data_IF_977181874070
#
_entry.id   IF_977181874070
#
_cell.length_a   1.000
_cell.length_b   1.000
_cell.length_c   1.000
_cell.angle_alpha   90.00
_cell.angle_beta   90.00
_cell.angle_gamma   90.00
#
_symmetry.space_group_name_H-M   'P 1'
#
loop_
_entity.id
_entity.type
_entity.pdbx_description
1 polymer ?
#
# COMPACT_ATOMS: atom_id res chain seq x y z
N UNK A 1 -4.69 17.27 -3.99
CA UNK A 1 -3.30 18.00 -4.36
C UNK A 1 -3.16 16.97 -5.54
N UNK A 2 -2.44 18.40 -6.91
CA UNK A 2 -2.09 18.08 -8.23
C UNK A 2 -0.85 17.38 -8.08
N UNK A 3 -0.54 16.29 -8.93
CA UNK A 3 1.10 15.62 -9.11
C UNK A 3 1.48 15.99 -10.97
N UNK A 4 2.11 16.59 -10.97
CA UNK A 4 3.08 16.52 -12.20
C UNK A 4 3.82 15.69 -12.32
N UNK A 5 4.11 14.49 -13.73
CA UNK A 5 5.18 14.10 -13.35
C UNK A 5 5.60 14.28 -14.61
N UNK A 6 7.06 14.90 -15.04
CA UNK A 6 7.91 15.01 -16.49
C UNK A 6 8.58 14.11 -16.44
N UNK A 7 8.29 12.89 -17.67
CA UNK A 7 9.00 11.74 -18.38
C UNK A 7 9.89 12.15 -19.53
N UNK A 8 10.40 11.40 -20.07
CA UNK A 8 10.94 11.33 -20.82
C UNK A 8 10.56 10.58 -22.52
N UNK A 9 9.90 10.75 -23.36
CA UNK A 9 9.07 9.78 -24.40
C UNK A 9 9.42 8.70 -24.46
N UNK A 10 10.51 8.07 -23.76
CA UNK A 10 10.09 6.18 -23.28
C UNK A 10 10.03 6.12 -22.45
N UNK A 11 9.19 6.77 -21.59
CA UNK A 11 8.86 6.38 -20.29
C UNK A 11 10.20 5.66 -19.06
N UNK A 12 10.91 5.48 -19.53
CA UNK A 12 12.22 5.31 -18.13
C UNK A 12 12.63 6.35 -17.59
N UNK A 13 12.95 7.25 -17.94
CA UNK A 13 13.53 8.24 -16.86
C UNK A 13 12.58 9.29 -16.81
N UNK A 14 11.98 9.25 -15.28
CA UNK A 14 11.07 10.25 -14.28
C UNK A 14 12.34 11.50 -13.85
N UNK A 15 11.87 12.27 -14.30
CA UNK A 15 13.30 13.29 -14.43
C UNK A 15 12.40 14.14 -12.78
N UNK A 16 12.48 13.91 -11.82
CA UNK A 16 11.74 15.18 -11.04
C UNK A 16 10.23 15.32 -10.64
N UNK A 17 10.05 15.30 -9.31
CA UNK A 17 8.51 15.88 -8.90
C UNK A 17 8.92 17.54 -9.03
N UNK A 18 8.47 17.89 -9.43
CA UNK A 18 8.15 20.02 -9.30
C UNK A 18 6.88 20.51 -9.38
N UNK A 19 6.41 21.03 -8.31
CA UNK A 19 5.32 22.22 -8.13
C UNK A 19 6.37 22.81 -8.74
N UNK A 20 6.33 23.69 -10.28
CA UNK A 20 6.75 24.56 -11.42
C UNK A 20 6.06 25.39 -12.28
N UNK A 21 6.01 26.29 -12.08
CA UNK A 21 4.97 26.77 -12.99
C UNK A 21 5.44 27.18 -14.31
N UNK A 22 6.52 26.86 -14.32
CA UNK A 22 7.27 27.27 -16.08
C UNK A 22 7.63 26.02 -16.20
N UNK A 23 6.91 25.72 -17.45
CA UNK A 23 7.48 24.02 -18.61
C UNK A 23 9.28 24.43 -18.77
N UNK A 24 9.64 23.31 -18.28
CA UNK A 24 10.93 22.80 -18.81
C UNK A 24 10.93 23.18 -20.40
N UNK A 25 11.82 23.75 -21.04
CA UNK A 25 12.24 24.08 -22.59
C UNK A 25 12.71 22.59 -23.26
N UNK A 26 12.70 21.53 -23.08
CA UNK A 26 13.84 20.19 -23.56
C UNK A 26 12.75 18.99 -24.33
N UNK A 27 13.17 19.33 -25.69
CA UNK A 27 12.72 18.51 -26.71
C UNK A 27 12.70 16.99 -25.91
N UNK A 28 11.82 16.35 -26.10
CA UNK A 28 11.41 14.77 -26.67
C UNK A 28 10.85 14.84 -24.96
N UNK A 29 10.30 15.59 -23.58
CA UNK A 29 9.93 15.59 -22.95
C UNK A 29 8.08 15.77 -23.01
N UNK A 30 7.60 15.00 -21.97
CA UNK A 30 5.93 14.57 -21.90
C UNK A 30 5.79 15.26 -20.33
N UNK A 31 4.44 15.43 -20.41
CA UNK A 31 4.27 16.17 -18.60
C UNK A 31 2.72 15.35 -18.41
N UNK A 32 2.84 14.28 -17.77
CA UNK A 32 1.42 14.06 -17.51
C UNK A 32 0.67 14.99 -15.86
N UNK A 33 -0.56 15.24 -16.01
CA UNK A 33 -1.12 15.26 -14.87
C UNK A 33 -1.90 14.59 -14.11
N UNK A 34 -0.95 14.24 -13.08
CA UNK A 34 -2.52 13.63 -12.12
C UNK A 34 -2.98 13.64 -10.59
N UNK A 35 -4.28 13.69 -10.49
CA UNK A 35 -4.17 13.71 -8.97
C UNK A 35 -3.73 13.18 -7.84
N UNK A 36 -2.82 13.73 -6.71
CA UNK A 36 -2.68 13.21 -5.87
C UNK A 36 -3.04 12.24 -5.09
N UNK A 37 -2.60 10.59 -5.31
CA UNK A 37 -3.35 9.85 -4.48
C UNK A 37 -2.31 9.03 -3.45
N UNK A 38 -3.13 8.24 -2.24
CA UNK A 38 -2.30 8.34 -1.34
C UNK A 38 -1.61 6.28 -1.47
N UNK A 39 -2.01 5.77 -3.03
CA UNK A 39 -1.15 4.63 -3.39
C UNK A 39 0.17 5.54 -4.15
N UNK A 40 -0.23 7.06 -4.64
CA UNK A 40 1.39 7.44 -4.89
C UNK A 40 2.40 7.79 -3.74
N UNK A 41 2.39 7.76 -2.65
CA UNK A 41 2.94 7.94 -1.70
C UNK A 41 3.54 6.83 -1.07
N UNK A 42 3.63 5.56 -1.30
CA UNK A 42 4.27 4.40 -1.51
C UNK A 42 5.34 4.10 -2.48
N UNK A 43 4.91 4.70 -3.51
CA UNK A 43 5.49 4.26 -4.63
C UNK A 43 7.25 4.07 -4.57
N UNK A 44 7.76 2.94 -4.70
CA UNK A 44 9.38 2.53 -5.14
C UNK A 44 9.43 3.01 -6.54
N UNK A 45 9.20 2.38 -7.13
CA UNK A 45 9.56 2.10 -8.59
C UNK A 45 7.93 2.19 -9.33
N UNK A 46 8.20 3.00 -10.88
CA UNK A 46 7.05 2.96 -11.33
C UNK A 46 7.35 3.30 -12.74
N UNK A 47 6.88 3.25 -13.63
CA UNK A 47 6.99 3.69 -15.30
C UNK A 47 6.19 4.30 -15.57
N UNK A 48 5.71 4.99 -17.03
CA UNK A 48 4.59 5.41 -17.80
C UNK A 48 4.63 4.44 -19.21
N UNK A 49 3.17 4.15 -19.17
CA UNK A 49 2.91 3.41 -19.97
C UNK A 49 1.46 4.02 -20.96
N UNK A 50 1.66 4.33 -22.00
CA UNK A 50 0.18 4.47 -22.65
C UNK A 50 -0.52 6.43 -21.86
N UNK A 51 0.23 7.11 -21.65
CA UNK A 51 0.11 7.72 -20.54
C UNK A 51 -0.67 7.77 -19.43
N UNK A 52 -0.65 6.17 -18.53
CA UNK A 52 -0.90 6.45 -17.63
C UNK A 52 0.74 5.56 -16.75
N UNK A 53 0.54 5.86 -15.41
CA UNK A 53 1.48 5.15 -14.64
C UNK A 53 1.37 3.86 -14.05
N UNK A 54 1.88 3.18 -14.22
CA UNK A 54 2.21 1.92 -14.21
C UNK A 54 3.22 1.73 -12.51
N UNK A 55 2.77 1.09 -11.54
CA UNK A 55 3.19 1.01 -10.61
C UNK A 55 4.18 -0.27 -10.46
N UNK A 56 5.56 -0.67 -10.53
CA UNK A 56 6.45 -1.34 -10.69
C UNK A 56 7.24 -2.14 -9.10
N UNK A 57 7.28 -1.39 -8.40
CA UNK A 57 7.43 -1.58 -6.65
C UNK A 57 6.81 -0.56 -5.86
N UNK A 58 6.00 -1.28 -4.85
CA UNK A 58 5.89 -0.29 -3.42
C UNK A 58 6.48 -0.35 -2.31
N UNK A 59 7.39 0.21 -1.55
CA UNK A 59 8.05 0.26 -0.46
C UNK A 59 6.53 -0.64 0.72
N UNK A 60 7.26 -1.84 0.83
CA UNK A 60 6.51 -2.62 1.88
C UNK A 60 6.18 -1.92 3.18
N UNK A 61 4.62 -1.33 3.18
CA UNK A 61 3.99 -0.53 4.20
C UNK A 61 4.60 -1.44 5.76
N UNK A 62 5.56 -0.57 6.78
CA UNK A 62 5.86 -1.36 7.80
C UNK A 62 4.29 -1.12 9.10
N UNK A 63 3.69 -2.33 8.76
CA UNK A 63 2.44 -2.48 9.50
C UNK A 63 3.30 -1.82 11.09
N UNK A 64 2.43 -0.74 11.49
CA UNK A 64 3.02 0.08 12.38
C UNK A 64 2.76 -0.72 13.98
N UNK A 65 3.11 -0.17 14.81
CA UNK A 65 3.12 -1.18 16.06
C UNK A 65 1.44 -1.19 16.51
N UNK A 66 0.82 -0.40 16.30
CA UNK A 66 -0.70 -0.58 16.71
C UNK A 66 -1.33 -1.67 15.81
N UNK A 67 -1.02 -1.83 14.27
CA UNK A 67 -1.34 -3.16 13.42
C UNK A 67 -1.11 -3.99 13.75
N UNK A 68 0.43 -4.12 14.26
CA UNK A 68 0.71 -5.71 15.01
C UNK A 68 0.30 -6.14 15.76
N UNK A 69 -0.09 -5.56 17.33
CA UNK A 69 -0.38 -5.86 18.21
C UNK A 69 -2.30 -5.76 18.12
N UNK A 70 -2.82 -5.52 17.27
CA UNK A 70 -4.69 -5.46 16.55
C UNK A 70 -4.71 -7.33 16.18
N UNK A 71 -3.49 -7.03 15.36
CA UNK A 71 -3.28 -9.09 14.77
C UNK A 71 -3.04 -10.07 16.09
N UNK A 72 -1.89 -9.80 16.59
CA UNK A 72 -1.79 -10.60 17.97
C UNK A 72 -2.91 -10.39 18.89
N UNK A 73 -3.49 -9.57 19.16
CA UNK A 73 -4.82 -9.27 20.08
C UNK A 73 -6.25 -10.32 19.33
N UNK A 74 -6.38 -10.41 17.97
CA UNK A 74 -7.33 -11.11 17.39
C UNK A 74 -6.87 -12.65 17.29
N UNK A 75 -5.35 -13.03 16.99
CA UNK A 75 -5.02 -14.04 17.14
C UNK A 75 -5.24 -14.88 18.34
N UNK A 76 -4.77 -14.28 19.46
CA UNK A 76 -5.41 -14.81 21.21
C UNK A 76 -6.18 -14.74 21.12
N UNK A 77 -7.45 -13.55 20.66
CA UNK A 77 -9.15 -13.61 21.01
C UNK A 77 -9.36 -15.22 20.29
N UNK A 78 -9.13 -15.21 19.13
CA UNK A 78 -9.33 -16.73 18.04
C UNK A 78 -9.00 -18.19 19.24
N UNK A 79 -7.95 -17.71 19.88
CA UNK A 79 -7.56 -18.99 20.64
C UNK A 79 -8.24 -19.32 22.08
N UNK A 80 -8.09 -18.17 22.77
CA UNK A 80 -8.61 -17.92 24.05
C UNK A 80 -10.50 -18.57 23.32
N UNK A 81 -11.12 -18.50 22.73
CA UNK A 81 -12.46 -18.73 22.25
C UNK A 81 -12.56 -20.38 21.65
N UNK A 82 -11.07 -20.84 21.21
CA UNK A 82 -11.53 -22.47 20.91
C UNK A 82 -11.04 -23.03 21.97
N UNK A 83 -10.18 -22.82 23.12
CA UNK A 83 -9.82 -23.51 24.40
C UNK A 83 -11.15 -23.38 25.36
N UNK A 84 -11.98 -22.37 25.11
CA UNK A 84 -13.42 -22.21 26.06
C UNK A 84 -14.35 -23.34 25.56
N UNK A 85 -14.42 -23.35 24.04
CA UNK A 85 -15.36 -24.23 23.19
C UNK A 85 -14.48 -25.54 23.49
N UNK A 86 -13.57 -26.10 23.81
CA UNK A 86 -12.85 -27.53 24.10
C UNK A 86 -13.49 -27.70 25.65
N UNK A 87 -13.19 -26.67 26.72
CA UNK A 87 -13.21 -26.70 27.79
C UNK A 87 -15.02 -27.34 28.30
N UNK A 88 -15.54 -26.55 27.45
CA UNK A 88 -16.82 -26.62 27.33
C UNK A 88 -17.36 -28.24 27.18
N UNK A 89 -16.77 -28.42 25.70
CA UNK A 89 -16.85 -29.45 25.48
C UNK A 89 -16.71 -31.04 26.52
N UNK A 90 -15.85 -30.89 26.74
CA UNK A 90 -15.03 -31.53 28.08
C UNK A 90 -15.79 -31.39 29.18
N UNK A 91 -16.28 -30.52 29.70
CA UNK A 91 -17.38 -30.49 31.18
C UNK A 91 -18.64 -31.38 30.74
N UNK A 92 -19.42 -30.96 29.79
CA UNK A 92 -20.69 -31.48 29.08
C UNK A 92 -20.73 -33.23 28.96
N UNK A 93 -19.48 -33.91 28.22
CA UNK A 93 -19.38 -35.33 28.22
C UNK A 93 -18.99 -35.73 29.43
N UNK A 94 -19.10 -34.90 31.06
CA UNK A 94 -18.26 -35.56 32.10
C UNK A 94 -19.18 -35.67 32.86
N UNK A 95 -20.70 -34.38 32.45
CA UNK A 95 -21.56 -34.48 33.35
C UNK A 95 -22.71 -35.40 32.86
N UNK A 96 -22.43 -35.99 31.32
CA UNK A 96 -23.59 -37.55 30.99
C UNK A 96 -23.41 -38.55 31.16
N UNK A 97 -22.62 -38.78 32.10
CA UNK A 97 -22.46 -39.92 32.45
C UNK A 97 -22.54 -40.07 33.96
#
# INVERSE_FOLDING_TARGET
MIRNIIYNQDGKNIILEFTCEEKPNLENIKVLQIEDKEEYKNMKKFHIQDGNIIIDDVYKKEISKEEKLEKELLETKATLVDLKYKEFIENTEKVGK
#
